data_IF_485805784371
#
_entry.id   IF_485805784371
#
_cell.length_a   1.000
_cell.length_b   1.000
_cell.length_c   1.000
_cell.angle_alpha   90.00
_cell.angle_beta   90.00
_cell.angle_gamma   90.00
#
_symmetry.space_group_name_H-M   'P 1'
#
loop_
_entity.id
_entity.type
_entity.pdbx_description
1 polymer ?
#
# COMPACT_ATOMS: atom_id res chain seq x y z
N UNK A 1 -10.86 -2.37 -18.43
CA UNK A 1 -11.16 -3.00 -17.33
C UNK A 1 -10.64 -4.50 -17.59
N UNK A 2 -9.87 -5.36 -16.26
CA UNK A 2 -9.30 -6.31 -16.79
C UNK A 2 -10.17 -7.48 -15.39
N UNK A 3 -11.29 -7.30 -15.03
CA UNK A 3 -12.01 -8.15 -14.28
C UNK A 3 -12.16 -9.52 -14.91
N UNK A 4 -12.41 -10.43 -14.76
CA UNK A 4 -12.31 -12.14 -14.99
C UNK A 4 -13.45 -12.14 -15.59
N UNK A 5 -13.84 -12.78 -16.61
CA UNK A 5 -15.51 -12.49 -17.15
C UNK A 5 -15.59 -14.23 -17.72
N UNK A 6 -14.80 -14.67 -17.94
CA UNK A 6 -14.83 -15.70 -18.97
C UNK A 6 -13.59 -16.67 -18.44
N UNK A 7 -13.50 -17.82 -17.72
CA UNK A 7 -12.43 -19.07 -17.96
C UNK A 7 -12.35 -20.13 -19.18
N UNK A 8 -11.32 -20.39 -20.15
CA UNK A 8 -11.14 -20.84 -21.06
C UNK A 8 -9.98 -22.12 -20.28
N UNK A 9 -9.92 -23.91 -20.76
CA UNK A 9 -9.37 -24.51 -20.32
C UNK A 9 -9.33 -25.42 -21.70
N UNK A 10 -7.97 -26.06 -21.55
CA UNK A 10 -7.66 -26.59 -23.06
C UNK A 10 -6.46 -27.76 -22.27
N UNK A 11 -6.14 -28.55 -23.09
CA UNK A 11 -4.82 -29.53 -22.64
C UNK A 11 -3.74 -29.15 -22.46
N UNK A 12 -3.49 -27.70 -23.30
CA UNK A 12 -2.33 -27.02 -23.30
C UNK A 12 -2.19 -25.75 -23.76
N UNK A 13 -1.70 -25.00 -23.12
CA UNK A 13 -1.30 -23.37 -23.07
C UNK A 13 -1.67 -22.53 -24.31
N UNK A 14 -1.00 -22.93 -25.43
CA UNK A 14 -1.64 -22.56 -26.61
C UNK A 14 -2.80 -22.53 -26.73
N UNK A 15 -4.17 -23.82 -27.18
CA UNK A 15 -4.37 -23.62 -27.04
C UNK A 15 -6.06 -23.15 -26.76
N UNK A 16 -5.29 -22.96 -24.70
CA UNK A 16 -6.67 -22.17 -24.23
C UNK A 16 -6.23 -20.29 -24.78
N UNK A 17 -5.15 -20.20 -24.92
CA UNK A 17 -4.48 -18.52 -25.46
C UNK A 17 -5.86 -18.46 -26.44
N UNK A 18 -5.47 -19.20 -27.62
CA UNK A 18 -6.19 -19.35 -28.71
C UNK A 18 -7.72 -19.31 -28.67
N UNK A 19 -8.19 -20.14 -27.56
CA UNK A 19 -9.59 -20.27 -27.76
C UNK A 19 -9.95 -19.32 -26.76
N UNK A 20 -9.30 -18.65 -25.93
CA UNK A 20 -9.86 -17.29 -24.97
C UNK A 20 -9.80 -15.84 -26.38
N UNK A 21 -9.30 -16.01 -26.94
CA UNK A 21 -9.35 -15.10 -27.81
C UNK A 21 -10.55 -15.25 -29.09
N UNK A 22 -11.66 -16.36 -28.79
CA UNK A 22 -12.51 -16.44 -29.79
C UNK A 22 -14.02 -16.09 -29.00
N UNK A 23 -13.53 -15.91 -27.38
CA UNK A 23 -14.98 -15.56 -26.36
C UNK A 23 -15.03 -14.16 -27.03
N UNK A 24 -16.56 -14.34 -27.38
CA UNK A 24 -17.08 -12.38 -27.94
C UNK A 24 -17.93 -12.23 -26.74
N UNK A 25 -17.82 -11.14 -26.19
CA UNK A 25 -18.70 -10.18 -25.04
C UNK A 25 -19.07 -9.21 -25.51
N UNK A 26 -20.32 -8.98 -25.56
CA UNK A 26 -21.62 -7.75 -25.46
C UNK A 26 -21.38 -6.90 -24.24
N UNK A 27 -20.84 -5.60 -24.43
CA UNK A 27 -20.83 -4.85 -23.29
C UNK A 27 -21.55 -3.55 -23.36
N UNK A 28 -22.66 -3.37 -22.39
CA UNK A 28 -22.98 -2.25 -22.31
C UNK A 28 -22.35 -1.31 -21.64
N UNK A 29 -21.77 -0.32 -21.98
CA UNK A 29 -20.51 0.57 -21.48
C UNK A 29 -21.26 1.55 -20.15
N UNK A 30 -20.66 1.69 -18.74
CA UNK A 30 -21.00 2.75 -18.15
C UNK A 30 -19.98 3.74 -17.91
N UNK A 31 -20.43 4.77 -17.15
CA UNK A 31 -19.26 5.75 -16.69
C UNK A 31 -18.14 5.31 -16.12
N UNK A 32 -16.75 6.05 -16.60
CA UNK A 32 -15.79 5.60 -16.00
C UNK A 32 -15.22 6.29 -14.93
N UNK A 33 -14.76 5.83 -13.53
CA UNK A 33 -14.57 6.73 -12.69
C UNK A 33 -12.98 6.12 -11.84
N UNK A 34 -11.84 7.00 -12.95
CA UNK A 34 -10.56 7.27 -12.64
C UNK A 34 -9.89 7.72 -10.98
N UNK A 35 -10.37 8.68 -10.53
CA UNK A 35 -10.03 9.73 -9.00
C UNK A 35 -10.95 9.13 -8.50
N UNK A 36 -9.77 9.38 -6.94
CA UNK A 36 -10.41 9.45 -5.31
C UNK A 36 -11.86 10.65 -5.54
N UNK A 37 -11.35 11.65 -6.11
CA UNK A 37 -12.18 12.95 -6.20
C UNK A 37 -13.46 12.64 -7.04
N UNK A 38 -13.24 12.14 -8.01
CA UNK A 38 -14.39 11.73 -9.16
C UNK A 38 -15.80 10.93 -7.99
N UNK A 39 -14.85 9.71 -7.99
CA UNK A 39 -15.72 8.53 -6.88
C UNK A 39 -16.42 8.91 -5.66
N UNK A 40 -16.08 9.94 -5.25
CA UNK A 40 -16.63 10.70 -3.87
C UNK A 40 -17.70 11.89 -4.56
N UNK A 41 -17.79 12.38 -5.33
CA UNK A 41 -18.19 13.76 -5.75
C UNK A 41 -20.39 12.75 -5.64
N UNK A 42 -20.99 13.84 -5.27
CA UNK A 42 -22.66 13.35 -4.64
C UNK A 42 -22.97 12.87 -6.00
N UNK A 43 -22.68 13.35 -7.53
CA UNK A 43 -23.45 12.24 -8.33
C UNK A 43 -22.73 11.21 -9.09
N UNK A 44 -21.80 10.41 -8.09
CA UNK A 44 -20.80 9.85 -9.03
C UNK A 44 -21.55 8.45 -8.63
N UNK A 45 -21.49 7.67 -10.37
CA UNK A 45 -22.18 6.45 -10.29
C UNK A 45 -21.79 5.44 -9.53
N UNK A 46 -22.13 4.61 -8.40
CA UNK A 46 -22.03 3.47 -7.21
C UNK A 46 -21.15 2.85 -8.37
N UNK A 47 -20.19 2.15 -7.76
CA UNK A 47 -19.10 0.64 -8.35
C UNK A 47 -19.97 0.13 -7.41
N UNK A 48 -19.90 0.38 -5.96
CA UNK A 48 -20.65 -1.22 -5.64
C UNK A 48 -21.67 -0.51 -4.31
N UNK A 49 -22.50 -1.61 -4.13
CA UNK A 49 -23.90 -1.49 -3.31
C UNK A 49 -23.26 -0.50 -1.80
N UNK A 50 -23.68 0.49 -1.82
CA UNK A 50 -23.44 1.53 -0.57
C UNK A 50 -22.40 2.35 -0.47
N UNK A 51 -22.23 2.86 -2.18
CA UNK A 51 -21.53 3.63 -2.84
C UNK A 51 -20.12 3.67 -2.64
N UNK A 52 -19.44 4.44 -3.38
CA UNK A 52 -17.75 4.39 -3.02
C UNK A 52 -16.65 4.59 -2.31
N UNK A 53 -17.22 5.22 -1.69
CA UNK A 53 -16.45 5.42 -0.26
C UNK A 53 -16.11 3.59 0.82
N UNK A 54 -15.14 3.00 0.70
CA UNK A 54 -14.66 1.91 1.11
C UNK A 54 -15.13 2.34 3.01
N UNK A 55 -13.64 3.48 3.22
CA UNK A 55 -13.42 3.42 4.51
C UNK A 55 -12.84 4.67 4.93
N UNK A 56 -13.99 5.08 6.02
CA UNK A 56 -12.95 6.76 6.29
C UNK A 56 -12.64 6.21 7.87
N UNK A 57 -11.50 6.73 8.11
CA UNK A 57 -10.41 6.63 9.57
C UNK A 57 -9.91 7.78 9.86
N UNK A 58 -10.61 8.19 11.11
CA UNK A 58 -10.25 9.29 11.76
C UNK A 58 -9.00 9.19 12.93
N UNK A 59 -7.82 9.37 13.40
CA UNK A 59 -7.07 10.03 14.65
C UNK A 59 -7.05 11.21 15.00
N UNK A 60 -6.70 11.22 16.38
CA UNK A 60 -6.17 12.21 16.67
C UNK A 60 -5.90 12.16 18.36
N UNK A 61 -4.74 13.21 18.66
CA UNK A 61 -3.90 13.32 20.14
C UNK A 61 -3.60 14.94 20.32
N UNK A 62 -3.78 15.16 21.33
CA UNK A 62 -3.41 16.56 21.64
C UNK A 62 -4.78 17.97 21.03
N UNK A 63 -4.14 18.87 20.62
CA UNK A 63 -4.82 20.12 20.41
C UNK A 63 -4.33 20.52 18.70
N UNK A 64 -4.18 19.34 17.95
CA UNK A 64 -3.47 19.46 17.20
C UNK A 64 -3.26 21.44 16.15
N UNK A 65 -4.53 21.45 15.71
CA UNK A 65 -4.66 22.81 15.16
C UNK A 65 -3.71 23.87 16.12
N UNK A 66 -4.27 23.81 17.01
CA UNK A 66 -3.98 25.03 18.17
C UNK A 66 -2.27 25.15 18.33
N UNK A 67 -1.92 23.70 18.39
CA UNK A 67 0.00 23.43 18.50
C UNK A 67 0.14 23.95 17.37
N UNK A 68 -0.10 23.78 16.21
CA UNK A 68 0.33 24.23 14.71
C UNK A 68 0.64 25.72 14.52
N UNK A 69 -0.79 26.55 15.01
CA UNK A 69 -1.41 27.90 14.93
C UNK A 69 -0.05 28.80 16.17
N UNK A 70 0.10 27.90 17.31
CA UNK A 70 1.38 28.69 18.16
C UNK A 70 3.07 28.56 17.66
N UNK A 71 2.94 27.20 16.58
CA UNK A 71 4.33 27.41 16.03
C UNK A 71 5.00 28.32 15.68
N UNK A 72 6.45 28.63 15.70
CA UNK A 72 7.38 29.36 15.27
C UNK A 72 7.01 29.58 13.70
N UNK A 73 7.41 28.20 12.89
CA UNK A 73 7.46 28.10 11.25
C UNK A 73 6.09 27.02 11.24
N UNK A 74 5.43 27.01 10.15
CA UNK A 74 4.04 26.49 9.57
C UNK A 74 4.95 26.02 8.17
N UNK A 75 4.26 24.67 7.75
CA UNK A 75 4.68 24.01 6.68
C UNK A 75 3.30 23.57 6.58
N UNK A 76 2.92 23.84 4.72
CA UNK A 76 1.74 23.41 4.49
C UNK A 76 2.08 22.37 2.88
N UNK A 77 1.64 21.29 2.52
CA UNK A 77 2.04 20.57 1.98
C UNK A 77 1.12 19.69 1.38
N UNK A 78 1.05 19.52 0.03
CA UNK A 78 0.43 18.45 -1.01
C UNK A 78 1.46 17.28 -1.98
N UNK A 79 0.81 16.36 -1.13
CA UNK A 79 2.17 15.07 -1.76
C UNK A 79 1.00 13.65 -2.67
N UNK A 80 1.72 13.35 -3.64
CA UNK A 80 0.89 12.24 -4.13
C UNK A 80 2.15 10.84 -4.61
N UNK A 81 1.17 10.10 -4.41
CA UNK A 81 2.16 8.72 -4.40
C UNK A 81 1.66 7.85 -5.80
N UNK A 82 2.25 6.91 -6.45
CA UNK A 82 1.95 6.64 -7.77
C UNK A 82 1.56 5.21 -7.14
N UNK A 83 0.37 4.74 -8.44
CA UNK A 83 0.45 2.87 -8.32
C UNK A 83 1.63 2.28 -8.47
N UNK A 84 1.60 1.29 -7.78
CA UNK A 84 3.19 0.79 -7.96
C UNK A 84 2.74 -0.65 -8.24
N UNK A 85 3.19 -1.64 -8.73
CA UNK A 85 3.48 -3.17 -8.77
C UNK A 85 4.65 -3.53 -8.17
N UNK A 86 4.57 -5.03 -7.61
CA UNK A 86 5.53 -5.40 -6.59
C UNK A 86 6.35 -6.63 -7.81
N UNK A 87 6.04 -6.35 -9.04
CA UNK A 87 7.07 -7.22 -9.73
C UNK A 87 8.02 -8.50 -9.07
N UNK A 88 7.20 -9.33 -8.48
CA UNK A 88 7.92 -10.69 -7.81
C UNK A 88 8.14 -11.55 -9.13
N UNK A 89 9.50 -12.26 -9.63
CA UNK A 89 9.77 -12.81 -10.19
C UNK A 89 9.40 -13.80 -10.75
N UNK A 90 8.71 -14.31 -9.53
CA UNK A 90 7.77 -15.77 -10.27
C UNK A 90 6.59 -15.17 -10.14
N UNK A 91 5.64 -15.20 -11.72
CA UNK A 91 4.25 -14.80 -11.26
C UNK A 91 3.21 -15.59 -10.54
N UNK A 92 2.02 -15.54 -10.48
CA UNK A 92 0.71 -16.15 -9.81
C UNK A 92 0.23 -17.39 -10.69
N UNK A 93 0.62 -18.68 -10.07
CA UNK A 93 0.38 -19.41 -10.69
C UNK A 93 -0.26 -20.70 -9.33
N UNK A 94 -1.25 -20.98 -9.97
CA UNK A 94 -1.89 -21.78 -8.88
C UNK A 94 -2.56 -23.29 -9.65
N UNK A 95 -2.12 -24.62 -9.00
CA UNK A 95 -2.47 -26.12 -9.31
C UNK A 95 -2.94 -26.65 -8.21
N UNK A 96 -4.57 -27.38 -8.90
CA UNK A 96 -5.77 -28.02 -8.36
C UNK A 96 -5.73 -29.16 -8.96
N UNK A 97 -5.99 -30.56 -8.09
CA UNK A 97 -6.41 -31.20 -8.30
C UNK A 97 -7.23 -31.82 -7.27
N UNK A 98 -8.31 -33.09 -7.39
CA UNK A 98 -9.09 -33.61 -6.43
C UNK A 98 -8.23 -35.32 -6.37
N UNK A 99 -8.41 -35.50 -5.03
CA UNK A 99 -7.46 -36.30 -4.34
C UNK A 99 -8.60 -37.23 -4.54
N UNK A 100 -9.92 -36.94 -4.51
CA UNK A 100 -10.65 -38.12 -4.12
C UNK A 100 -12.15 -37.09 -4.74
N UNK A 101 -13.35 -37.45 -4.77
CA UNK A 101 -14.70 -36.81 -4.84
C UNK A 101 -14.98 -35.81 -3.87
N UNK A 102 -14.23 -35.75 -2.78
CA UNK A 102 -14.66 -34.92 -1.80
C UNK A 102 -13.58 -33.70 -1.24
N UNK A 103 -12.60 -34.30 -1.89
CA UNK A 103 -11.25 -33.36 -1.40
C UNK A 103 -10.25 -33.05 -2.48
N UNK A 104 -10.03 -31.26 -2.40
CA UNK A 104 -9.26 -30.74 -3.26
C UNK A 104 -7.90 -30.08 -2.84
N UNK A 105 -6.47 -30.40 -3.11
CA UNK A 105 -5.59 -30.28 -3.22
C UNK A 105 -5.50 -29.08 -3.85
N UNK A 106 -4.51 -28.36 -3.52
CA UNK A 106 -4.02 -26.87 -4.19
C UNK A 106 -2.40 -26.78 -3.95
N UNK A 107 -1.69 -26.54 -5.23
CA UNK A 107 -0.27 -26.28 -4.89
C UNK A 107 -0.09 -24.46 -5.49
N UNK A 108 -0.09 -23.38 -4.67
CA UNK A 108 -0.01 -22.10 -5.50
C UNK A 108 1.08 -21.55 -4.26
N UNK A 109 1.31 -20.45 -5.66
CA UNK A 109 2.36 -19.68 -5.01
C UNK A 109 1.76 -18.30 -4.61
N UNK A 110 1.46 -18.39 -2.87
CA UNK A 110 0.61 -18.02 -1.77
C UNK A 110 1.62 -17.94 -0.72
N UNK A 111 1.21 -16.48 0.05
CA UNK A 111 1.69 -15.89 1.25
C UNK A 111 0.63 -16.08 2.39
N UNK A 112 -0.49 -16.84 2.36
CA UNK A 112 -1.44 -16.90 2.95
C UNK A 112 -2.61 -18.59 2.99
N UNK A 113 -1.32 -19.42 2.86
CA UNK A 113 -2.38 -21.09 2.53
C UNK A 113 -3.54 -21.05 3.13
N UNK A 114 -3.87 -20.62 4.35
CA UNK A 114 -4.68 -21.06 5.52
C UNK A 114 -5.71 -19.89 4.92
N UNK A 115 -5.68 -18.75 4.67
CA UNK A 115 -6.61 -17.86 3.79
C UNK A 115 -7.20 -18.69 2.58
N UNK A 116 -6.40 -19.01 1.91
CA UNK A 116 -6.75 -19.79 0.49
C UNK A 116 -7.57 -20.70 0.78
N UNK A 117 -7.32 -21.57 1.99
CA UNK A 117 -8.33 -22.76 2.32
C UNK A 117 -9.57 -21.93 2.55
N UNK A 118 -9.76 -21.01 3.34
CA UNK A 118 -10.94 -20.05 3.59
C UNK A 118 -11.50 -20.06 2.68
N UNK A 119 -10.90 -19.15 1.59
CA UNK A 119 -12.09 -18.82 0.21
C UNK A 119 -12.39 -19.47 -0.42
N UNK A 120 -11.66 -20.54 -0.59
CA UNK A 120 -11.78 -21.58 -1.54
C UNK A 120 -13.00 -22.03 -0.86
N UNK A 121 -13.07 -22.45 0.24
CA UNK A 121 -14.39 -23.27 0.60
C UNK A 121 -15.28 -22.40 0.52
N UNK A 122 -15.43 -21.11 0.58
CA UNK A 122 -16.62 -20.45 0.75
C UNK A 122 -17.40 -20.33 -0.30
N UNK A 123 -15.98 -19.90 -1.93
CA UNK A 123 -16.39 -19.59 -3.14
C UNK A 123 -16.66 -21.19 -3.69
N UNK A 124 -16.59 -22.23 -3.09
CA UNK A 124 -17.00 -23.39 -3.74
C UNK A 124 -18.53 -23.89 -2.91
N UNK A 125 -18.81 -23.43 -1.66
CA UNK A 125 -19.73 -23.73 -0.78
C UNK A 125 -19.51 -25.36 0.05
N UNK A 126 -18.47 -25.10 0.01
CA UNK A 126 -17.32 -26.75 1.06
C UNK A 126 -17.13 -26.48 2.24
N UNK A 127 -16.75 -27.49 3.01
CA UNK A 127 -15.94 -27.22 4.55
C UNK A 127 -14.63 -27.21 4.33
N UNK A 128 -13.71 -26.63 4.62
CA UNK A 128 -12.33 -26.12 4.76
C UNK A 128 -12.06 -27.17 5.03
N UNK A 129 -12.20 -28.31 5.26
CA UNK A 129 -11.11 -29.37 5.35
C UNK A 129 -11.03 -30.45 4.32
N UNK A 130 -12.15 -29.75 3.14
CA UNK A 130 -11.85 -30.96 2.18
C UNK A 130 -10.78 -29.88 1.17
N UNK A 131 -10.46 -28.92 1.61
CA UNK A 131 -9.20 -28.12 0.81
C UNK A 131 -8.51 -28.34 1.26
N UNK A 132 -7.32 -28.74 1.11
CA UNK A 132 -5.86 -28.64 1.46
C UNK A 132 -4.82 -27.68 0.64
N UNK A 133 -4.13 -27.00 1.13
CA UNK A 133 -2.96 -25.71 0.50
C UNK A 133 -2.25 -26.16 0.88
N UNK A 134 -0.99 -26.56 -0.30
CA UNK A 134 0.25 -26.53 -0.20
C UNK A 134 1.19 -25.00 -0.99
N UNK A 135 1.97 -24.81 0.33
CA UNK A 135 2.80 -23.76 -0.59
C UNK A 135 3.90 -24.19 -0.53
N UNK A 136 5.02 -23.85 -1.98
CA UNK A 136 6.48 -24.59 -2.07
C UNK A 136 7.35 -23.58 -1.74
N UNK A 137 8.39 -23.76 -2.40
CA UNK A 137 8.92 -22.50 -2.40
C UNK A 137 8.08 -21.32 -3.43
N UNK A 138 8.47 -19.71 -2.75
CA UNK A 138 8.11 -18.92 -3.86
C UNK A 138 8.50 -18.02 -3.83
N UNK A 139 8.77 -17.77 -5.15
CA UNK A 139 9.79 -16.69 -6.02
C UNK A 139 9.19 -15.17 -5.84
N UNK A 140 8.91 -14.98 -4.48
CA UNK A 140 8.27 -13.37 -4.16
C UNK A 140 6.95 -13.27 -3.88
N UNK A 141 6.70 -12.24 -3.41
CA UNK A 141 5.44 -11.56 -3.51
C UNK A 141 4.88 -10.27 -2.85
N UNK A 142 5.75 -9.87 -2.03
CA UNK A 142 5.93 -8.52 -1.37
C UNK A 142 4.70 -7.82 -0.83
N UNK A 143 3.41 -8.78 -0.67
CA UNK A 143 2.40 -8.29 -0.64
C UNK A 143 1.06 -8.48 -1.37
N UNK A 144 1.20 -9.12 -2.90
CA UNK A 144 0.67 -9.01 -3.86
C UNK A 144 -0.11 -10.54 -3.42
N UNK A 145 0.57 -11.79 -2.92
CA UNK A 145 0.50 -12.88 -3.08
C UNK A 145 -0.60 -13.01 -1.11
N UNK A 146 -0.48 -11.33 -0.56
CA UNK A 146 -1.54 -11.73 0.58
C UNK A 146 -2.81 -11.71 0.26
N UNK A 147 -3.53 -11.97 -1.20
CA UNK A 147 -4.97 -11.88 -1.19
C UNK A 147 -4.48 -13.20 -2.18
N UNK A 148 -6.34 -13.57 -1.98
CA UNK A 148 -6.29 -14.60 -2.80
C UNK A 148 -6.63 -14.33 -4.42
N UNK A 149 -6.26 -15.00 -5.15
CA UNK A 149 -6.12 -14.49 -6.87
C UNK A 149 -6.92 -15.81 -7.39
N UNK A 150 -5.66 -16.47 -7.95
CA UNK A 150 -6.24 -17.65 -8.79
C UNK A 150 -6.63 -19.15 -8.37
N UNK A 151 -6.75 -19.43 -6.96
CA UNK A 151 -7.25 -20.08 -6.67
C UNK A 151 -8.39 -21.13 -6.70
N UNK A 152 -9.12 -20.19 -6.04
CA UNK A 152 -10.64 -20.66 -6.35
C UNK A 152 -11.08 -20.94 -7.66
N UNK A 153 -10.06 -20.27 -9.14
CA UNK A 153 -10.50 -20.88 -10.18
C UNK A 153 -9.77 -22.29 -10.51
N UNK A 154 -8.56 -22.17 -10.32
CA UNK A 154 -7.97 -23.85 -9.83
C UNK A 154 -9.22 -24.59 -9.12
N UNK A 155 -9.62 -24.48 -8.02
CA UNK A 155 -10.20 -25.16 -7.30
C UNK A 155 -11.49 -25.41 -7.90
N UNK A 156 -12.10 -24.74 -8.56
CA UNK A 156 -13.66 -24.60 -9.07
C UNK A 156 -13.21 -25.91 -10.49
N UNK A 157 -12.75 -25.18 -11.34
CA UNK A 157 -12.18 -26.35 -12.72
C UNK A 157 -11.83 -27.74 -12.42
N UNK A 158 -10.84 -28.13 -11.56
CA UNK A 158 -10.62 -29.03 -11.50
C UNK A 158 -11.80 -29.94 -10.84
N UNK A 159 -12.83 -29.74 -10.25
CA UNK A 159 -14.53 -29.86 -9.68
C UNK A 159 -14.73 -30.29 -11.17
N UNK A 160 -15.37 -29.13 -11.67
CA UNK A 160 -15.72 -29.12 -12.84
C UNK A 160 -15.21 -30.57 -14.07
N UNK A 161 -14.25 -30.59 -13.97
CA UNK A 161 -13.49 -31.69 -14.76
C UNK A 161 -13.23 -33.42 -14.39
N UNK A 162 -14.00 -33.31 -12.91
CA UNK A 162 -14.23 -34.82 -12.56
C UNK A 162 -12.77 -34.70 -11.80
N UNK A 163 -11.93 -33.92 -11.38
CA UNK A 163 -10.72 -33.84 -10.52
C UNK A 163 -9.67 -33.97 -11.23
N UNK A 164 -9.89 -33.85 -12.62
CA UNK A 164 -8.63 -33.58 -13.47
C UNK A 164 -7.66 -32.35 -12.75
N UNK A 165 -6.40 -32.35 -13.19
CA UNK A 165 -5.27 -31.42 -12.54
C UNK A 165 -5.20 -30.07 -13.76
N UNK A 166 -5.82 -29.30 -12.96
CA UNK A 166 -5.67 -28.14 -13.62
C UNK A 166 -4.82 -27.13 -13.23
N UNK A 167 -3.76 -26.44 -13.61
CA UNK A 167 -3.25 -25.10 -13.95
C UNK A 167 -3.62 -23.92 -13.97
N UNK A 168 -3.85 -22.87 -13.61
CA UNK A 168 -3.94 -21.36 -13.58
C UNK A 168 -2.55 -20.64 -13.41
N UNK A 169 -1.97 -20.12 -14.86
CA UNK A 169 -0.93 -19.31 -14.49
C UNK A 169 -1.01 -18.06 -15.38
N UNK A 170 -0.73 -16.77 -14.29
CA UNK A 170 -0.90 -15.66 -14.89
C UNK A 170 0.42 -15.55 -16.12
N UNK A 171 0.25 -14.89 -17.31
CA UNK A 171 1.41 -14.06 -17.85
C UNK A 171 2.04 -12.96 -16.77
N UNK A 172 3.25 -12.32 -17.60
CA UNK A 172 3.62 -11.17 -16.89
C UNK A 172 3.00 -10.15 -16.88
N UNK A 173 1.96 -9.55 -18.33
CA UNK A 173 0.81 -8.67 -18.43
C UNK A 173 -0.15 -8.59 -17.39
N UNK A 174 -0.81 -10.51 -17.58
CA UNK A 174 -2.33 -10.04 -17.11
C UNK A 174 -1.58 -10.11 -15.50
N UNK A 175 -0.39 -10.73 -14.67
CA UNK A 175 -0.12 -10.12 -13.10
C UNK A 175 -0.07 -8.75 -13.41
N UNK A 176 0.15 -7.66 -14.18
CA UNK A 176 0.42 -6.44 -13.83
C UNK A 176 -1.60 -5.72 -13.88
N UNK A 177 -1.93 -6.52 -14.77
CA UNK A 177 -3.31 -6.24 -14.58
C UNK A 177 -4.55 -6.55 -13.82
N UNK A 178 -4.32 -7.78 -13.55
CA UNK A 178 -5.17 -8.74 -12.67
C UNK A 178 -5.10 -8.89 -11.76
N UNK A 179 -3.78 -8.83 -10.86
CA UNK A 179 -2.98 -8.51 -9.09
C UNK A 179 -3.11 -7.38 -8.37
N UNK A 180 -3.01 -6.88 -7.31
CA UNK A 180 -2.63 -5.95 -6.27
C UNK A 180 -1.62 -5.14 -7.21
N UNK A 181 -2.05 -4.28 -6.61
CA UNK A 181 -1.29 -2.99 -6.94
C UNK A 181 -0.72 -2.18 -5.76
N UNK A 182 0.26 -1.18 -5.30
CA UNK A 182 0.27 -0.29 -4.25
C UNK A 182 -0.99 0.79 -4.03
N UNK A 183 -2.08 0.99 -3.27
CA UNK A 183 -2.52 2.10 -2.81
C UNK A 183 -2.07 3.37 -3.43
N UNK A 184 -2.47 4.49 -4.35
CA UNK A 184 -2.04 5.76 -5.09
C UNK A 184 -2.89 6.49 -3.71
N UNK A 185 -1.93 7.20 -3.18
CA UNK A 185 -2.38 8.69 -2.10
C UNK A 185 -2.40 9.52 -2.55
N UNK A 186 -2.81 10.72 -2.20
CA UNK A 186 -2.80 11.84 -2.11
C UNK A 186 -3.12 12.77 -0.68
N UNK A 187 -2.12 13.41 -0.52
CA UNK A 187 -2.44 13.78 1.04
C UNK A 187 -1.91 15.02 1.55
N UNK A 188 -2.94 16.14 2.09
CA UNK A 188 -2.51 17.03 2.38
C UNK A 188 -2.17 17.11 3.73
N UNK A 189 -0.99 17.66 3.87
CA UNK A 189 -0.79 17.79 5.32
C UNK A 189 0.01 18.95 5.81
N UNK A 190 -0.37 19.29 6.71
CA UNK A 190 0.09 20.84 7.88
C UNK A 190 1.16 20.32 9.49
N UNK A 191 2.01 20.84 9.35
CA UNK A 191 3.20 21.01 10.18
C UNK A 191 3.62 22.09 11.23
N UNK A 192 3.59 22.36 12.45
CA UNK A 192 4.03 23.71 13.35
C UNK A 192 5.30 22.83 13.85
N UNK A 193 6.60 23.71 13.66
CA UNK A 193 8.24 23.61 14.15
C UNK A 193 8.59 24.66 14.87
N UNK A 194 9.12 24.86 15.50
CA UNK A 194 10.05 26.17 16.43
C UNK A 194 11.14 26.36 15.91
N UNK A 195 11.59 27.48 16.08
CA UNK A 195 12.80 27.71 15.40
C UNK A 195 13.90 26.95 16.17
N UNK A 196 14.35 26.50 17.21
CA UNK A 196 14.78 25.42 17.63
C UNK A 196 14.10 24.27 16.97
N UNK A 197 14.32 23.39 16.15
CA UNK A 197 13.60 22.53 15.37
C UNK A 197 12.66 21.23 15.91
N UNK A 198 11.86 21.97 17.55
CA UNK A 198 11.05 21.10 18.06
C UNK A 198 9.82 20.86 17.23
N UNK A 199 9.47 19.72 16.83
CA UNK A 199 8.09 19.00 16.35
C UNK A 199 6.91 19.57 17.73
N UNK A 200 6.02 20.27 16.84
CA UNK A 200 4.70 20.86 17.68
C UNK A 200 3.67 19.96 17.30
N UNK A 201 2.97 19.61 15.99
CA UNK A 201 2.52 18.65 16.09
C UNK A 201 2.19 19.01 14.34
N UNK A 202 1.62 17.97 13.95
CA UNK A 202 1.28 17.86 12.57
C UNK A 202 0.12 16.85 12.13
N UNK A 203 -1.21 17.21 10.99
CA UNK A 203 -2.30 16.92 10.35
C UNK A 203 -2.31 16.58 9.28
N UNK A 204 -2.46 15.52 8.97
CA UNK A 204 -2.44 15.02 7.40
C UNK A 204 -3.82 14.21 6.96
N UNK A 205 -4.05 14.80 6.08
CA UNK A 205 -5.55 14.31 5.06
C UNK A 205 -5.37 13.30 4.17
N UNK A 206 -5.73 12.54 3.81
CA UNK A 206 -5.33 11.43 2.63
C UNK A 206 -6.36 10.68 2.36
N UNK A 207 -6.61 10.66 0.60
CA UNK A 207 -7.39 10.08 -0.13
C UNK A 207 -6.52 8.92 -0.43
N UNK A 208 -7.41 8.05 -0.62
CA UNK A 208 -6.48 6.40 -0.96
C UNK A 208 -7.47 6.01 -1.81
N UNK A 209 -7.03 5.03 -3.08
CA UNK A 209 -7.29 4.78 -4.41
C UNK A 209 -7.46 3.37 -4.25
N UNK A 210 -8.59 2.40 -4.08
CA UNK A 210 -8.15 0.80 -3.74
C UNK A 210 -8.63 0.62 -5.16
N UNK A 211 -8.80 1.39 -6.35
CA UNK A 211 -9.18 0.74 -7.38
C UNK A 211 -10.53 -0.11 -7.20
N UNK A 212 -10.65 -1.25 -8.22
CA UNK A 212 -12.08 -2.20 -8.13
C UNK A 212 -12.72 -2.65 -7.03
N UNK A 213 -11.61 -3.48 -6.49
CA UNK A 213 -11.97 -4.45 -5.39
C UNK A 213 -11.83 -4.30 -3.97
N UNK A 214 -12.38 -4.20 -2.98
CA UNK A 214 -11.91 -3.95 -1.59
C UNK A 214 -10.43 -4.53 -0.99
N UNK A 215 -10.38 -5.50 -1.33
CA UNK A 215 -8.50 -5.86 -1.10
C UNK A 215 -8.38 -6.03 -0.02
N UNK A 216 -7.43 -5.08 0.45
CA UNK A 216 -7.10 -4.79 1.94
C UNK A 216 -7.18 -2.84 2.12
N UNK A 217 -7.95 -2.75 1.21
CA UNK A 217 -7.91 -1.00 1.25
C UNK A 217 -8.59 -0.99 2.44
N UNK A 218 -9.05 -1.76 3.07
CA UNK A 218 -10.54 -1.32 4.52
C UNK A 218 -9.29 -0.96 5.40
N UNK A 219 -7.97 -0.92 5.13
CA UNK A 219 -6.89 -0.57 6.50
C UNK A 219 -5.39 -0.11 5.59
N UNK A 220 -5.12 -0.35 4.85
CA UNK A 220 -4.11 0.24 4.28
C UNK A 220 -3.77 1.93 4.74
N UNK A 221 -4.80 2.72 4.29
CA UNK A 221 -4.67 3.86 4.73
C UNK A 221 -4.39 4.46 6.27
N UNK A 222 -5.70 3.72 7.48
CA UNK A 222 -5.30 3.67 8.84
C UNK A 222 -3.81 3.18 9.25
N UNK A 223 -4.01 2.05 8.61
CA UNK A 223 -2.20 1.64 9.09
C UNK A 223 -1.23 2.29 8.64
N UNK A 224 -1.06 2.88 7.36
CA UNK A 224 -0.12 4.06 6.90
C UNK A 224 -0.07 5.14 8.70
N UNK A 225 -1.22 5.78 9.07
CA UNK A 225 -1.30 6.68 10.04
C UNK A 225 -1.16 6.02 11.52
N UNK A 226 -1.36 5.06 11.93
CA UNK A 226 -1.29 4.65 12.96
C UNK A 226 0.30 4.02 13.05
N UNK A 227 1.41 3.78 12.08
CA UNK A 227 2.64 3.50 12.04
C UNK A 227 3.69 4.82 11.81
N UNK A 228 3.22 5.85 11.41
CA UNK A 228 3.92 7.15 11.28
C UNK A 228 3.92 7.76 12.70
N UNK A 229 2.67 7.37 13.63
CA UNK A 229 2.61 8.40 14.83
C UNK A 229 3.60 7.80 15.75
N UNK A 230 4.40 6.46 15.63
CA UNK A 230 5.69 6.18 16.61
C UNK A 230 6.70 6.63 16.06
N UNK A 231 7.12 7.22 15.28
CA UNK A 231 7.94 7.87 14.65
C UNK A 231 8.45 9.51 15.15
N UNK A 232 7.52 10.70 15.73
CA UNK A 232 7.28 11.62 16.03
C UNK A 232 6.21 10.92 17.54
N UNK A 233 6.62 10.49 18.78
CA UNK A 233 5.75 10.55 19.33
C UNK A 233 5.42 11.88 20.23
N UNK A 234 6.24 12.46 21.07
CA UNK A 234 6.22 13.54 21.44
C UNK A 234 5.35 15.37 20.92
N UNK A 235 4.38 14.86 20.01
CA UNK A 235 4.06 15.87 19.16
C UNK A 235 2.29 15.46 18.90
N UNK A 236 1.60 16.53 19.16
CA UNK A 236 0.13 16.73 18.59
C UNK A 236 0.41 15.57 17.19
N UNK A 237 -1.01 14.96 16.76
CA UNK A 237 -0.70 14.40 15.46
C UNK A 237 -2.54 14.29 15.15
N UNK A 238 -3.03 14.55 13.87
CA UNK A 238 -4.10 14.28 13.56
C UNK A 238 -4.13 13.70 12.64
N UNK A 239 -5.01 12.85 12.19
CA UNK A 239 -4.69 12.01 10.85
C UNK A 239 -6.16 11.51 9.82
N UNK A 240 -6.84 12.05 8.94
CA UNK A 240 -7.60 11.70 8.41
C UNK A 240 -7.67 10.65 7.11
N UNK A 241 -8.37 9.98 6.71
CA UNK A 241 -8.33 9.36 5.07
C UNK A 241 -9.89 8.70 5.22
N UNK A 242 -9.23 8.68 3.55
CA UNK A 242 -10.46 8.14 2.88
C UNK A 242 -9.86 6.96 2.20
N UNK A 243 -10.53 5.78 2.03
CA UNK A 243 -10.33 5.08 0.87
C UNK A 243 -11.53 4.88 0.07
N UNK A 244 -11.08 4.85 -1.34
CA UNK A 244 -12.74 5.13 -2.53
C UNK A 244 -12.38 3.73 -3.11
N UNK A 245 -13.08 3.32 -3.61
CA UNK A 245 -13.42 2.66 -5.20
C UNK A 245 -13.02 3.41 -6.73
N UNK A 246 -12.64 2.58 -7.36
CA UNK A 246 -12.38 3.45 -8.52
C UNK A 246 -12.66 2.10 -9.88
N UNK A 247 -12.35 2.35 -11.05
CA UNK A 247 -12.46 1.54 -12.29
C UNK A 247 -10.77 0.95 -12.51
N UNK A 248 -9.96 1.55 -11.97
CA UNK A 248 -9.04 0.81 -11.75
C UNK A 248 -8.47 -0.13 -11.22
N UNK A 249 -7.75 -0.78 -11.80
CA UNK A 249 -6.98 -2.04 -11.17
C UNK A 249 -6.60 -1.98 -9.85
N UNK A 250 -7.21 -3.50 -8.71
CA UNK A 250 -7.31 -3.06 -7.24
C UNK A 250 -6.00 -3.41 -6.92
N UNK A 251 -5.85 -2.23 -5.89
CA UNK A 251 -5.06 -2.05 -4.80
C UNK A 251 -4.98 -3.17 -3.87
N UNK A 252 -4.07 -3.46 -3.12
CA UNK A 252 -3.48 -4.26 -1.78
C UNK A 252 -2.39 -3.98 -1.09
N UNK A 253 -2.06 -5.07 -0.36
CA UNK A 253 -1.06 -5.09 0.50
C UNK A 253 0.44 -4.99 -0.44
N UNK A 254 0.99 -4.16 -0.21
CA UNK A 254 2.75 -3.86 -0.70
C UNK A 254 3.23 -3.85 0.09
N UNK A 255 4.53 -3.99 0.49
CA UNK A 255 5.90 -3.83 1.63
C UNK A 255 5.35 -2.80 2.14
N UNK A 256 5.58 -2.41 3.25
CA UNK A 256 5.12 -1.41 4.24
C UNK A 256 3.85 -1.02 4.79
N UNK A 257 2.93 -1.08 3.68
CA UNK A 257 1.11 -1.35 4.24
C UNK A 257 0.91 -0.08 4.45
N UNK A 258 1.38 1.06 3.48
CA UNK A 258 0.48 2.27 3.83
C UNK A 258 1.34 3.30 4.67
N UNK A 259 2.71 2.67 5.22
CA UNK A 259 3.50 3.28 5.31
C UNK A 259 4.27 4.20 4.99
N UNK A 260 5.09 3.97 3.74
CA UNK A 260 5.79 4.17 2.82
C UNK A 260 4.75 5.78 2.28
N UNK A 261 3.77 5.95 1.66
CA UNK A 261 3.10 7.00 1.81
C UNK A 261 2.97 8.11 2.24
N UNK A 262 2.78 7.79 3.67
CA UNK A 262 2.67 8.67 4.74
C UNK A 262 3.48 9.37 5.39
N UNK A 263 4.63 8.21 5.71
CA UNK A 263 6.22 9.03 5.65
C UNK A 263 6.82 9.86 4.59
N UNK A 264 6.74 9.49 3.19
CA UNK A 264 7.20 10.43 2.18
C UNK A 264 6.64 11.86 2.52
N UNK A 265 5.92 12.11 2.88
CA UNK A 265 4.82 13.12 3.06
C UNK A 265 5.31 13.84 4.31
N UNK A 266 5.26 12.87 5.62
CA UNK A 266 5.86 13.74 6.77
C UNK A 266 7.18 14.21 6.83
N UNK A 267 7.89 13.08 6.14
CA UNK A 267 9.49 13.73 6.08
C UNK A 267 9.72 14.89 4.98
N UNK A 268 8.83 14.59 4.14
CA UNK A 268 9.06 15.84 3.46
C UNK A 268 8.90 17.18 3.65
N UNK A 269 7.67 17.33 4.48
CA UNK A 269 7.44 19.11 5.53
C UNK A 269 8.11 18.80 6.49
N UNK A 270 9.33 17.63 6.72
CA UNK A 270 10.15 17.91 8.22
C UNK A 270 11.25 18.01 7.48
N UNK A 271 11.76 18.44 6.01
CA UNK A 271 13.09 18.42 5.72
C UNK A 271 12.37 19.91 4.85
N UNK A 272 11.33 20.24 4.92
CA UNK A 272 11.21 21.71 4.00
C UNK A 272 11.32 22.39 5.57
N UNK A 273 10.58 22.07 6.14
CA UNK A 273 11.01 22.77 7.66
C UNK A 273 12.14 22.94 8.27
N UNK A 274 13.14 22.25 7.93
CA UNK A 274 15.14 22.22 8.64
C UNK A 274 15.62 22.92 7.98
N UNK A 275 15.20 22.62 6.44
CA UNK A 275 15.74 23.85 5.45
C UNK A 275 15.41 25.20 5.44
N UNK A 276 13.86 25.57 5.92
CA UNK A 276 13.35 26.89 5.87
C UNK A 276 14.10 27.77 7.86
N UNK A 277 14.35 26.75 8.83
CA UNK A 277 14.98 27.27 9.80
C UNK A 277 16.72 27.07 9.62
N UNK A 278 17.55 26.70 8.70
CA UNK A 278 18.50 26.38 8.76
C UNK A 278 19.07 25.73 9.72
N UNK A 279 18.26 24.19 9.44
CA UNK A 279 18.94 23.57 10.76
C UNK A 279 19.23 21.89 9.64
N UNK A 280 20.01 21.12 10.24
CA UNK A 280 20.57 20.38 10.01
C UNK A 280 19.35 18.53 9.29
N UNK A 281 18.96 18.34 8.62
CA UNK A 281 18.33 16.97 8.53
C UNK A 281 18.06 15.91 9.15
N UNK A 282 19.23 15.62 9.31
CA UNK A 282 19.44 14.56 10.36
C UNK A 282 19.42 15.33 12.17
N UNK A 283 20.21 16.23 12.31
CA UNK A 283 20.00 17.01 13.59
C UNK A 283 17.81 17.43 13.98
N UNK A 284 17.38 17.82 12.79
CA UNK A 284 15.86 17.71 13.61
C UNK A 284 15.50 16.57 13.62
N UNK A 285 15.60 15.06 12.68
CA UNK A 285 15.03 14.30 13.28
C UNK A 285 15.70 13.59 14.34
N UNK A 286 16.68 13.58 14.57
CA UNK A 286 17.70 13.34 16.23
C UNK A 286 16.76 14.30 17.20
N UNK A 287 16.04 15.33 17.45
CA UNK A 287 15.69 16.18 18.41
C UNK A 287 14.18 14.98 18.73
N UNK A 288 13.28 14.94 17.40
CA UNK A 288 12.38 14.59 17.49
C UNK A 288 11.33 13.07 17.32
N UNK A 289 12.65 12.41 17.24
CA UNK A 289 12.69 10.52 16.79
C UNK A 289 12.29 10.37 18.32
N UNK A 290 11.57 9.06 18.48
CA UNK A 290 11.51 8.57 18.96
C UNK A 290 12.81 7.66 20.21
N UNK A 291 12.54 7.82 21.26
CA UNK A 291 13.13 7.37 22.31
C UNK A 291 12.65 5.87 23.07
N UNK A 292 13.32 5.21 23.67
CA UNK A 292 13.02 4.46 24.56
C UNK A 292 12.21 4.97 26.06
N UNK A 293 10.91 4.30 26.23
CA UNK A 293 9.97 4.85 26.96
C UNK A 293 9.09 5.79 26.63
N UNK A 294 9.09 6.38 25.58
CA UNK A 294 8.04 7.27 24.99
C UNK A 294 6.93 6.35 24.52
N UNK A 295 5.68 7.27 24.36
CA UNK A 295 4.58 6.29 24.13
C UNK A 295 3.97 6.54 22.70
N UNK A 296 3.43 5.93 22.51
CA UNK A 296 2.67 6.19 21.10
C UNK A 296 1.22 7.01 21.55
N UNK A 297 1.27 7.81 20.63
CA UNK A 297 0.03 9.15 21.26
C UNK A 297 -1.02 8.96 20.81
N UNK A 298 -1.04 8.06 20.05
CA UNK A 298 -2.80 7.29 20.00
C UNK A 298 -3.44 6.21 20.88
N UNK A 299 -2.12 5.66 21.40
CA UNK A 299 -2.56 4.37 21.78
C UNK A 299 -2.05 3.97 23.09
N UNK A 300 -1.38 5.03 23.63
CA UNK A 300 -0.90 4.78 25.08
C UNK A 300 0.31 3.42 25.13
N UNK A 301 0.65 3.22 24.38
CA UNK A 301 1.21 2.11 24.28
C UNK A 301 2.82 1.98 24.06
N UNK A 302 3.56 1.89 25.10
CA UNK A 302 4.90 2.39 25.50
C UNK A 302 6.38 1.44 24.33
N UNK A 303 7.04 2.32 24.13
CA UNK A 303 8.12 1.76 23.00
C UNK A 303 8.98 1.10 23.33
N UNK A 304 9.47 0.63 24.17
CA UNK A 304 10.58 -0.69 24.94
C UNK A 304 11.67 -0.75 23.76
N UNK A 305 11.68 -0.47 22.58
CA UNK A 305 12.47 -0.31 22.15
C UNK A 305 13.06 0.89 20.68
N UNK A 306 14.04 1.72 20.55
CA UNK A 306 13.93 2.39 19.57
C UNK A 306 15.48 3.25 19.20
N UNK A 307 15.84 2.38 18.53
CA UNK A 307 17.30 2.45 17.19
C UNK A 307 16.98 3.23 16.31
N UNK A 308 16.42 4.49 15.92
CA UNK A 308 15.76 5.39 15.29
C UNK A 308 17.14 6.65 15.30
N UNK A 309 17.52 6.97 16.74
CA UNK A 309 18.70 7.68 16.73
C UNK A 309 19.90 6.88 16.27
N UNK A 310 20.20 5.94 16.86
CA UNK A 310 21.51 5.11 16.55
C UNK A 310 21.78 4.91 15.41
N UNK A 311 20.25 4.77 14.79
CA UNK A 311 20.59 4.41 13.38
C UNK A 311 21.16 5.41 12.55
N UNK A 312 20.35 7.10 12.82
CA UNK A 312 20.85 8.28 11.94
C UNK A 312 22.06 8.98 12.65
N UNK A 313 22.43 8.51 14.07
CA UNK A 313 24.25 8.84 14.15
C UNK A 313 25.01 7.88 13.63
N UNK A 314 24.70 6.83 13.71
CA UNK A 314 25.63 5.69 12.50
C UNK A 314 25.79 6.07 11.07
N UNK A 315 24.55 6.41 10.44
CA UNK A 315 24.75 6.84 9.05
C UNK A 315 25.13 7.94 8.71
N UNK A 316 25.24 9.31 9.96
CA UNK A 316 26.09 10.76 9.83
C UNK A 316 27.25 10.16 9.53
N UNK A 317 27.70 9.20 10.67
CA UNK A 317 29.37 9.00 10.32
C UNK A 317 29.54 7.90 9.28
N UNK A 318 29.27 7.09 8.85
CA UNK A 318 29.38 6.50 7.68
C UNK A 318 29.44 6.98 6.61
N UNK A 319 28.75 7.88 6.02
CA UNK A 319 28.14 8.63 4.96
C UNK A 319 29.24 10.16 4.83
N UNK A 320 29.79 9.72 6.02
CA UNK A 320 30.67 11.38 6.18
C UNK A 320 29.93 12.84 5.81
N UNK A 321 28.45 12.63 6.57
CA UNK A 321 27.87 13.36 5.88
C UNK A 321 28.50 15.31 6.35
N UNK A 322 29.10 15.61 7.27
CA UNK A 322 29.32 17.02 7.20
C UNK A 322 30.55 17.29 6.66
N UNK A 323 31.02 16.30 6.09
CA UNK A 323 32.37 16.49 5.29
C UNK A 323 31.71 16.83 3.92
N UNK A 324 30.77 15.71 3.37
CA UNK A 324 29.97 15.99 1.98
C UNK A 324 28.78 17.25 2.12
N UNK A 325 28.61 17.66 3.49
CA UNK A 325 27.43 18.91 3.29
C UNK A 325 28.10 20.35 2.81
N UNK A 326 29.09 19.91 3.47
CA UNK A 326 30.16 20.78 3.56
C UNK A 326 30.88 21.01 1.86
N UNK A 327 31.24 20.08 1.62
CA UNK A 327 31.28 20.04 -0.07
C UNK A 327 30.35 20.55 -1.06
N UNK A 328 29.17 19.96 -0.82
CA UNK A 328 28.13 20.99 -1.29
C UNK A 328 27.47 22.27 -1.38
N UNK A 329 28.01 22.71 0.03
CA UNK A 329 27.58 24.45 0.01
C UNK A 329 28.55 24.92 -0.81
N UNK A 330 30.11 24.75 -1.10
CA UNK A 330 31.28 25.43 -1.41
C UNK A 330 31.10 24.86 -2.92
N UNK A 331 30.17 24.57 -4.00
CA UNK A 331 30.10 24.06 -5.15
C UNK A 331 30.03 25.53 -6.07
N UNK A 332 30.60 26.26 -6.53
CA UNK A 332 30.25 27.38 -7.97
C UNK A 332 30.59 26.64 -9.16
N UNK A 333 28.87 26.85 -9.71
CA UNK A 333 29.21 26.21 -11.58
C UNK A 333 27.93 25.91 -11.66
N UNK A 334 27.55 26.01 -12.98
CA UNK A 334 26.26 25.93 -13.50
C UNK A 334 25.68 24.67 -12.99
N UNK A 335 25.84 23.80 -13.11
CA UNK A 335 25.24 22.21 -12.82
C UNK A 335 25.75 22.13 -11.69
N UNK A 336 24.79 22.98 -10.96
CA UNK A 336 24.14 22.09 -9.08
C UNK A 336 23.91 20.97 -9.41
N UNK A 337 25.05 19.85 -9.34
CA UNK A 337 24.84 18.57 -8.97
C UNK A 337 24.69 18.15 -7.75
N UNK A 338 23.22 18.04 -7.28
CA UNK A 338 22.77 17.90 -5.78
C UNK A 338 22.56 18.62 -4.82
N UNK A 339 22.04 19.61 -5.22
CA UNK A 339 20.51 20.79 -4.82
C UNK A 339 19.25 19.98 -5.83
N UNK A 340 18.49 19.31 -4.96
CA UNK A 340 17.32 18.66 -5.33
C UNK A 340 16.76 19.65 -5.31
N UNK A 341 16.45 20.54 -6.22
CA UNK A 341 15.76 21.81 -6.71
C UNK A 341 14.28 20.95 -7.47
N UNK A 342 13.25 21.12 -6.44
CA UNK A 342 12.01 20.72 -6.85
C UNK A 342 11.86 21.64 -8.53
N UNK A 343 11.84 20.37 -9.33
CA UNK A 343 11.10 21.65 -10.38
C UNK A 343 9.70 21.40 -10.26
N UNK A 344 8.74 22.18 -9.35
CA UNK A 344 7.60 23.12 -9.72
C UNK A 344 7.25 24.20 -9.41
#
# INVERSE_FOLDING_TARGET
MVTPVAIVVARDELTAEKAAQLVSIEWQELPVITTPEAALAEDAAPIHNGGNLLKQSTMSTGNVQQTIDAADYQVQGHYQTPVIQHCHMESVTSLAWMEDDSRITIVSSTQIPHIVRRVVGQALDIPWSCVRVIKPFVGGGFGNKQDVLEEPMAAFLTSKLGGIPVKVSLSREECFLATRTRHAFTIDGQMGVNRDGTLKGYSLDVLSNTGAYASHGHSIASAGGNKVAYLYPRCAYAYSSKTCYTNLPSAGAMRGYGAPQVVFAVESMLDDAATALGIDPVEIRLRNAAREGDANPLTGKRIYSAGLPECLEKGRKIFEWEKRRAECQNQQGNLRRRRWRRLF
#
